data_IF_338595938177
#
_entry.id   IF_338595938177
#
_cell.length_a   1.000
_cell.length_b   1.000
_cell.length_c   1.000
_cell.angle_alpha   90.00
_cell.angle_beta   90.00
_cell.angle_gamma   90.00
#
_symmetry.space_group_name_H-M   'P 1'
#
loop_
_entity.id
_entity.type
_entity.pdbx_description
1 polymer ?
#
# COMPACT_ATOMS: atom_id res chain seq x y z
N UNK A 1 -18.18 -7.25 26.27
CA UNK A 1 -17.10 -6.58 26.63
C UNK A 1 -16.84 -5.60 25.32
N UNK A 2 -17.40 -4.39 26.16
CA UNK A 2 -16.65 -2.98 25.93
C UNK A 2 -15.41 -2.79 24.75
N UNK A 3 -15.07 -3.76 23.84
CA UNK A 3 -14.08 -3.25 22.73
C UNK A 3 -14.10 -1.59 22.55
N UNK A 4 -13.53 -1.29 23.40
CA UNK A 4 -13.02 0.40 23.18
C UNK A 4 -12.52 0.68 21.64
N UNK A 5 -12.99 1.65 21.23
CA UNK A 5 -12.64 2.12 19.71
C UNK A 5 -11.06 1.75 19.52
N UNK A 6 -10.20 1.42 18.68
CA UNK A 6 -8.80 1.90 18.36
C UNK A 6 -8.24 2.96 18.65
N UNK A 7 -7.09 3.23 18.86
CA UNK A 7 -6.74 4.38 19.25
C UNK A 7 -6.11 5.29 17.97
N UNK A 8 -6.71 6.61 17.12
CA UNK A 8 -5.89 7.37 16.65
C UNK A 8 -4.75 7.52 17.17
N UNK A 9 -3.69 7.17 16.00
CA UNK A 9 -2.18 7.95 16.76
C UNK A 9 -1.66 8.79 16.27
N UNK A 10 -1.48 8.57 14.58
CA UNK A 10 -1.03 9.58 13.84
C UNK A 10 -2.50 10.33 13.10
N UNK A 11 -2.79 11.33 12.77
CA UNK A 11 -3.60 11.95 12.34
C UNK A 11 -3.57 12.82 10.87
N UNK A 12 -4.55 13.06 9.99
CA UNK A 12 -4.01 13.80 8.85
C UNK A 12 -3.20 13.27 7.81
N UNK A 13 -3.33 11.87 7.34
CA UNK A 13 -2.98 10.93 6.54
C UNK A 13 -3.07 11.42 5.65
N UNK A 14 -4.74 11.58 4.70
CA UNK A 14 -5.21 12.10 3.61
C UNK A 14 -4.06 12.79 3.14
N UNK A 15 -4.51 12.38 1.19
CA UNK A 15 -2.58 13.32 1.05
C UNK A 15 -1.35 13.53 1.28
N UNK A 16 -1.15 12.59 2.29
CA UNK A 16 0.64 12.82 2.87
C UNK A 16 1.16 11.77 1.55
N UNK A 17 2.33 12.72 1.45
CA UNK A 17 2.63 11.71 0.56
C UNK A 17 3.68 10.92 0.87
N UNK A 18 4.19 9.68 0.05
CA UNK A 18 5.14 8.85 0.83
C UNK A 18 5.56 7.84 -0.89
N UNK A 19 6.81 7.25 -0.50
CA UNK A 19 7.41 5.84 -1.50
C UNK A 19 7.69 4.77 -0.45
N UNK A 20 7.47 3.77 -1.70
CA UNK A 20 8.08 2.55 -1.02
C UNK A 20 8.85 1.95 -2.15
N UNK A 21 10.26 1.18 -1.30
CA UNK A 21 11.05 0.33 -2.24
C UNK A 21 11.10 -1.06 -1.66
N UNK A 22 10.57 -1.77 -2.81
CA UNK A 22 10.19 -3.45 -2.07
C UNK A 22 11.70 -4.59 -3.09
N UNK A 23 12.23 -4.55 -1.86
CA UNK A 23 13.61 -5.38 -2.21
C UNK A 23 12.94 -7.15 -2.07
N UNK A 24 13.32 -7.70 -3.17
CA UNK A 24 12.56 -9.14 -3.27
C UNK A 24 14.38 -10.39 -2.90
N UNK A 25 13.50 -11.17 -2.51
CA UNK A 25 14.51 -12.07 -1.74
C UNK A 25 14.27 -13.67 -2.55
N UNK A 26 14.86 -14.66 -2.40
CA UNK A 26 14.68 -16.28 -2.64
C UNK A 26 15.04 -16.41 -1.06
N UNK A 27 14.04 -16.91 0.02
CA UNK A 27 14.91 -17.79 1.01
C UNK A 27 13.64 -19.13 1.12
N UNK A 28 14.43 -20.01 1.38
CA UNK A 28 13.83 -21.10 1.52
C UNK A 28 13.01 -22.09 0.15
N UNK A 29 13.48 -21.55 -0.60
CA UNK A 29 12.12 -22.39 -1.81
C UNK A 29 11.47 -21.45 -2.02
N UNK A 30 10.92 -20.05 -1.12
CA UNK A 30 9.73 -19.15 -1.42
C UNK A 30 10.38 -17.91 -1.86
N UNK A 31 10.15 -16.83 -1.85
CA UNK A 31 10.16 -15.44 -2.52
C UNK A 31 9.30 -15.08 -1.61
N UNK A 32 9.97 -13.87 -1.01
CA UNK A 32 9.55 -12.76 0.43
C UNK A 32 10.01 -11.22 -0.40
N UNK A 33 9.41 -10.64 -0.13
CA UNK A 33 10.22 -8.85 -0.03
C UNK A 33 9.96 -8.12 1.09
N UNK A 34 10.69 -7.16 1.00
CA UNK A 34 10.61 -6.54 2.44
C UNK A 34 10.37 -5.40 1.69
N UNK A 35 9.97 -4.48 2.53
CA UNK A 35 9.39 -3.03 2.22
C UNK A 35 9.89 -2.14 2.88
N UNK A 36 10.28 -1.23 2.43
CA UNK A 36 11.49 0.02 2.90
C UNK A 36 10.29 0.90 2.66
N UNK A 37 9.68 1.54 2.96
CA UNK A 37 8.93 3.40 3.04
C UNK A 37 9.36 4.14 3.97
N UNK A 38 9.38 5.35 2.99
CA UNK A 38 9.52 7.06 4.14
C UNK A 38 8.21 7.21 4.67
N UNK A 39 7.16 6.51 5.27
CA UNK A 39 5.97 6.97 6.03
C UNK A 39 6.64 7.44 7.46
N UNK A 40 6.10 8.51 8.18
CA UNK A 40 6.72 9.36 9.49
C UNK A 40 8.22 9.67 8.84
N UNK A 41 8.66 9.74 7.85
CA UNK A 41 9.93 9.51 7.92
C UNK A 41 10.87 11.16 7.33
N UNK A 42 9.97 11.11 5.99
CA UNK A 42 9.87 12.27 4.63
C UNK A 42 9.12 11.70 3.82
N UNK A 43 8.75 12.79 2.86
CA UNK A 43 7.82 13.14 2.03
C UNK A 43 8.07 12.54 0.57
N UNK A 44 9.13 11.66 0.67
CA UNK A 44 9.41 10.82 -0.66
C UNK A 44 9.94 12.06 -1.69
N UNK A 45 11.15 12.84 -1.12
CA UNK A 45 11.25 14.02 -2.35
C UNK A 45 11.42 13.51 -3.74
N UNK A 46 10.72 14.45 -4.86
CA UNK A 46 10.32 13.87 -5.73
C UNK A 46 12.17 13.76 -6.80
N UNK A 47 12.97 14.92 -6.38
CA UNK A 47 14.46 14.68 -6.99
C UNK A 47 15.15 13.85 -6.84
N UNK A 48 15.38 13.36 -5.72
CA UNK A 48 15.88 12.10 -5.58
C UNK A 48 15.11 11.05 -5.48
N UNK A 49 13.97 10.35 -5.74
CA UNK A 49 12.97 9.38 -5.98
C UNK A 49 13.25 9.09 -7.68
N UNK A 50 13.51 10.03 -8.27
CA UNK A 50 13.91 9.87 -9.91
C UNK A 50 15.18 9.48 -10.26
N UNK A 51 15.76 9.43 -8.93
CA UNK A 51 17.55 9.06 -8.83
C UNK A 51 17.25 7.59 -8.50
N UNK A 52 16.56 6.91 -8.28
CA UNK A 52 16.56 5.95 -7.72
C UNK A 52 17.06 4.66 -8.91
N UNK A 53 18.05 3.95 -8.22
CA UNK A 53 17.92 2.80 -9.80
C UNK A 53 17.55 1.09 -8.99
N UNK A 54 16.18 0.56 -9.41
CA UNK A 54 16.15 -0.84 -9.12
C UNK A 54 17.07 -1.77 -8.79
N UNK A 55 17.89 -1.91 -10.00
CA UNK A 55 19.18 -2.72 -10.08
C UNK A 55 19.86 -2.26 -9.16
N UNK A 56 19.87 -1.19 -9.52
CA UNK A 56 21.89 -1.13 -8.26
C UNK A 56 21.51 -1.44 -6.94
N UNK A 57 19.75 -1.14 -6.31
CA UNK A 57 19.44 -1.47 -4.65
C UNK A 57 19.49 -2.72 -5.01
N UNK A 58 18.76 -3.91 -6.20
CA UNK A 58 18.51 -5.15 -5.42
C UNK A 58 20.10 -5.55 -5.37
N UNK A 59 21.20 -4.87 -6.32
CA UNK A 59 22.20 -5.79 -5.83
C UNK A 59 23.11 -5.05 -4.58
N UNK A 60 22.84 -3.78 -4.33
CA UNK A 60 23.77 -3.45 -2.42
C UNK A 60 23.15 -4.52 -1.64
N UNK A 61 21.30 -4.65 -2.32
CA UNK A 61 20.95 -5.90 -0.81
C UNK A 61 21.39 -7.07 -0.93
N UNK A 62 21.55 -7.30 -2.00
CA UNK A 62 21.78 -9.06 -2.31
C UNK A 62 20.07 -9.63 -2.72
N UNK A 63 19.34 -8.64 -3.13
CA UNK A 63 18.38 -9.22 -3.46
C UNK A 63 18.26 -9.17 -4.85
N UNK A 64 16.91 -10.43 -5.44
CA UNK A 64 16.98 -10.87 -6.88
C UNK A 64 16.40 -9.55 -7.71
N UNK A 65 15.50 -8.96 -7.22
CA UNK A 65 14.80 -7.71 -7.89
C UNK A 65 14.60 -6.48 -6.82
N UNK A 66 14.55 -5.26 -6.60
CA UNK A 66 14.16 -4.55 -6.28
C UNK A 66 13.13 -3.81 -6.93
N UNK A 67 12.05 -3.29 -6.24
CA UNK A 67 10.53 -2.52 -7.50
C UNK A 67 10.43 -1.25 -6.50
N UNK A 68 10.49 -0.08 -7.31
CA UNK A 68 10.22 1.52 -7.15
C UNK A 68 8.60 1.24 -6.67
N UNK A 69 8.25 1.47 -5.56
CA UNK A 69 6.49 1.42 -5.62
C UNK A 69 5.91 2.67 -5.31
N UNK A 70 5.85 3.45 -6.19
CA UNK A 70 5.50 5.02 -5.83
C UNK A 70 6.13 5.76 -6.59
N UNK A 71 6.17 7.60 -6.76
CA UNK A 71 5.17 7.95 -5.55
C UNK A 71 3.76 7.96 -5.18
N UNK A 72 3.32 7.71 -3.72
CA UNK A 72 2.35 7.41 -3.43
C UNK A 72 1.62 8.54 -2.49
N UNK A 73 -0.04 8.68 -2.56
CA UNK A 73 -0.49 9.63 -1.93
C UNK A 73 -1.52 8.67 -0.82
N UNK A 74 -1.77 8.89 0.20
CA UNK A 74 -2.83 8.02 1.19
C UNK A 74 -4.09 8.30 0.80
N UNK A 75 -4.89 7.34 0.98
CA UNK A 75 -6.62 7.64 0.10
C UNK A 75 -7.21 7.81 2.55
N UNK A 76 -6.45 7.14 2.75
CA UNK A 76 -6.85 6.78 4.47
C UNK A 76 -6.28 8.44 5.27
N UNK A 77 -7.26 8.26 6.19
CA UNK A 77 -7.27 10.02 7.12
C UNK A 77 -6.20 9.75 8.11
N UNK A 78 -6.02 8.21 8.62
CA UNK A 78 -5.19 8.55 10.06
C UNK A 78 -4.60 7.10 9.74
N UNK A 79 -3.20 6.60 10.85
CA UNK A 79 -2.84 5.36 11.51
C UNK A 79 -3.41 5.48 13.18
N UNK A 80 -3.58 4.35 13.25
CA UNK A 80 -3.27 3.83 14.77
C UNK A 80 -2.07 2.48 14.86
N UNK A 81 -2.77 1.79 16.11
CA UNK A 81 -1.70 1.25 16.46
C UNK A 81 -0.89 0.52 15.69
N UNK A 82 0.72 0.38 15.85
CA UNK A 82 1.28 -0.70 14.92
C UNK A 82 2.25 -1.92 15.75
N UNK A 83 1.98 -2.83 15.11
CA UNK A 83 2.77 -3.67 16.14
C UNK A 83 3.98 -4.33 14.94
N UNK A 84 4.93 -4.35 15.56
CA UNK A 84 5.99 -4.49 14.69
C UNK A 84 6.64 -6.28 14.50
N UNK A 85 5.90 -6.15 12.65
CA UNK A 85 6.10 -7.37 12.37
C UNK A 85 7.35 -7.47 11.82
N UNK A 86 8.21 -6.77 11.96
CA UNK A 86 10.17 -7.07 11.51
C UNK A 86 10.51 -6.00 12.27
N UNK A 87 12.03 -6.22 12.37
CA UNK A 87 12.60 -5.30 13.43
C UNK A 87 12.39 -4.12 12.10
N UNK A 88 12.64 -2.89 12.53
CA UNK A 88 12.35 -1.60 12.53
C UNK A 88 14.22 -1.94 11.64
N UNK A 89 14.20 -1.58 10.93
CA UNK A 89 15.63 -1.81 9.90
C UNK A 89 15.61 0.20 9.13
N UNK A 90 16.74 0.52 9.42
CA UNK A 90 16.70 2.29 8.81
C UNK A 90 17.41 1.62 7.56
N UNK A 91 17.53 2.26 6.34
CA UNK A 91 18.23 2.10 5.75
C UNK A 91 18.01 3.42 4.09
N UNK A 92 19.37 3.52 3.80
CA UNK A 92 19.08 4.59 2.88
C UNK A 92 19.30 4.21 1.46
N UNK A 93 18.35 4.73 0.67
CA UNK A 93 18.69 4.68 -0.90
C UNK A 93 18.78 5.81 -1.53
N UNK A 94 19.94 6.63 -1.82
CA UNK A 94 19.95 7.28 -2.37
C UNK A 94 19.43 8.55 -1.94
N UNK A 95 20.26 9.08 -0.87
CA UNK A 95 19.62 10.27 -0.03
C UNK A 95 18.49 9.72 0.86
N UNK A 96 17.71 9.05 0.30
CA UNK A 96 16.48 8.71 0.95
C UNK A 96 16.15 7.81 2.25
N UNK A 97 16.09 8.40 3.46
CA UNK A 97 15.88 7.53 4.77
C UNK A 97 14.43 6.82 4.39
N UNK A 98 14.69 5.39 4.33
CA UNK A 98 13.96 5.02 4.59
C UNK A 98 13.55 3.82 5.74
N UNK A 99 12.36 3.09 6.15
CA UNK A 99 12.03 1.88 7.37
C UNK A 99 11.90 0.86 7.05
N UNK A 100 12.19 -0.32 7.61
CA UNK A 100 11.27 -1.34 6.93
C UNK A 100 9.78 -1.71 7.58
N UNK A 101 9.20 -1.49 7.24
CA UNK A 101 7.57 -1.31 7.26
C UNK A 101 6.91 -2.68 7.52
N UNK A 102 7.07 -3.55 6.69
CA UNK A 102 6.43 -4.57 6.07
C UNK A 102 7.07 -5.90 5.16
N UNK A 103 7.22 -6.79 5.89
CA UNK A 103 7.01 -8.28 4.44
C UNK A 103 5.91 -8.16 3.84
N UNK A 104 6.66 -9.12 3.04
CA UNK A 104 5.74 -9.88 1.67
C UNK A 104 5.70 -10.93 1.27
N UNK A 105 4.69 -11.92 1.36
CA UNK A 105 4.67 -13.14 0.90
C UNK A 105 4.46 -13.31 -0.56
N UNK A 106 5.19 -13.66 -0.87
CA UNK A 106 5.29 -13.97 -2.90
C UNK A 106 4.84 -15.41 -3.45
N UNK A 107 5.23 -15.95 -2.06
CA UNK A 107 4.68 -17.51 -1.98
C UNK A 107 6.00 -18.56 -2.77
N UNK A 108 5.73 -19.67 -3.34
CA UNK A 108 7.14 -20.56 -4.41
C UNK A 108 7.34 -19.89 -5.75
N UNK A 109 5.90 -19.48 -5.97
CA UNK A 109 5.94 -18.68 -8.10
C UNK A 109 4.85 -17.54 -8.13
N UNK A 110 5.53 -16.65 -7.79
CA UNK A 110 5.23 -14.71 -7.49
C UNK A 110 4.25 -14.76 -8.49
N UNK A 111 2.84 -14.68 -8.09
CA UNK A 111 1.41 -13.58 -8.55
C UNK A 111 2.14 -12.57 -9.04
N UNK A 112 2.63 -12.03 -10.40
CA UNK A 112 2.99 -10.37 -10.85
C UNK A 112 1.59 -10.28 -11.24
N UNK A 113 1.18 -8.76 -11.08
CA UNK A 113 0.25 -8.48 -11.73
C UNK A 113 -0.99 -7.61 -11.11
N UNK A 114 -1.85 -6.37 -11.97
CA UNK A 114 -3.13 -6.17 -11.35
C UNK A 114 -3.46 -7.30 -10.90
N UNK A 115 -4.96 -6.67 -10.11
CA UNK A 115 -5.88 -7.59 -9.50
C UNK A 115 -5.36 -8.98 -8.60
N UNK A 116 -4.53 -9.28 -8.50
CA UNK A 116 -3.60 -10.35 -7.70
C UNK A 116 -3.46 -9.85 -6.06
N UNK A 117 -4.57 -10.89 -5.77
CA UNK A 117 -4.03 -10.77 -4.09
C UNK A 117 -2.67 -11.08 -3.92
N UNK A 118 -2.30 -10.23 -2.71
CA UNK A 118 -1.11 -10.56 -2.06
C UNK A 118 -1.04 -10.57 -0.38
N UNK A 119 -0.13 -11.19 0.34
CA UNK A 119 -0.28 -11.53 1.38
C UNK A 119 0.69 -10.42 2.09
N UNK A 120 0.45 -9.39 2.99
CA UNK A 120 0.90 -7.92 3.81
C UNK A 120 1.22 -8.33 4.81
N UNK A 121 2.30 -8.52 5.85
CA UNK A 121 2.05 -8.28 6.74
C UNK A 121 2.76 -7.06 7.21
N UNK A 122 2.02 -6.44 7.64
CA UNK A 122 2.02 -5.16 8.27
C UNK A 122 1.83 -4.37 9.90
N UNK A 123 0.78 -4.87 10.35
CA UNK A 123 0.38 -4.86 11.57
C UNK A 123 -0.07 -3.62 11.82
N UNK A 124 -1.51 -2.99 11.19
CA UNK A 124 -1.06 -1.94 11.36
C UNK A 124 -2.82 -1.54 11.49
N UNK A 125 -3.26 -0.30 12.39
CA UNK A 125 -4.54 -0.06 11.86
C UNK A 125 -4.77 1.34 11.28
N UNK A 126 -5.52 1.31 10.11
CA UNK A 126 -5.96 2.61 9.15
C UNK A 126 -7.85 2.87 9.39
N UNK A 127 -7.43 4.05 9.24
CA UNK A 127 -9.18 4.78 9.41
C UNK A 127 -9.49 5.57 8.34
N UNK A 128 -10.75 5.23 8.03
CA UNK A 128 -11.32 6.64 7.03
C UNK A 128 -12.54 6.96 7.90
N UNK A 129 -12.48 8.45 7.61
CA UNK A 129 -13.60 8.93 8.26
C UNK A 129 -14.71 8.60 7.44
N UNK A 130 -15.62 9.04 8.51
CA UNK A 130 -17.35 9.10 8.34
C UNK A 130 -17.46 10.23 7.24
N UNK A 131 -18.19 10.12 6.35
CA UNK A 131 -18.11 11.71 5.23
C UNK A 131 -17.50 11.98 3.98
N UNK A 132 -16.05 10.53 4.90
CA UNK A 132 -14.96 10.81 3.33
C UNK A 132 -15.38 10.07 1.95
N UNK A 133 -14.99 10.11 0.45
CA UNK A 133 -14.96 9.59 -0.26
C UNK A 133 -14.29 8.19 -0.17
N UNK A 134 -14.67 7.36 -0.13
CA UNK A 134 -13.82 6.11 -0.75
C UNK A 134 -13.86 5.75 -2.09
N UNK A 135 -12.91 4.60 -2.41
CA UNK A 135 -12.94 4.40 -4.34
C UNK A 135 -12.69 2.88 -4.05
N UNK A 136 -13.50 1.81 -4.51
CA UNK A 136 -13.48 0.52 -4.04
C UNK A 136 -13.29 -0.21 -5.30
N UNK A 137 -12.72 -1.61 -5.63
CA UNK A 137 -12.72 -2.39 -6.30
C UNK A 137 -13.35 -3.51 -5.78
N UNK A 138 -14.41 -3.66 -6.50
CA UNK A 138 -15.33 -5.02 -6.37
C UNK A 138 -14.99 -6.56 -6.94
N UNK A 139 -14.66 -7.37 -6.18
CA UNK A 139 -14.45 -8.85 -7.10
C UNK A 139 -15.96 -9.30 -7.50
N UNK A 140 -16.20 -10.47 -8.24
CA UNK A 140 -17.05 -11.39 -8.51
C UNK A 140 -17.62 -11.76 -7.25
N UNK A 141 -17.15 -12.28 -6.06
CA UNK A 141 -17.51 -12.37 -5.09
C UNK A 141 -18.41 -11.50 -4.10
N UNK A 142 -18.01 -10.47 -4.40
CA UNK A 142 -19.01 -9.21 -4.04
C UNK A 142 -17.39 -8.72 -3.06
N UNK A 143 -16.44 -8.85 -2.39
CA UNK A 143 -15.76 -8.64 -1.48
C UNK A 143 -14.98 -7.16 -2.02
N UNK A 144 -15.20 -6.20 -1.59
CA UNK A 144 -14.40 -5.00 -2.14
C UNK A 144 -13.66 -4.27 -1.36
N UNK A 145 -12.55 -4.35 -1.84
CA UNK A 145 -11.27 -3.62 -1.39
C UNK A 145 -11.50 -1.85 -1.49
N UNK A 146 -11.22 -1.73 -0.75
CA UNK A 146 -10.72 -0.31 -0.61
C UNK A 146 -9.36 0.90 -0.83
N UNK A 147 -9.82 1.50 -1.70
CA UNK A 147 -8.38 2.10 -1.94
C UNK A 147 -7.68 2.52 -0.85
N UNK A 148 -6.38 2.36 -0.62
CA UNK A 148 -5.24 2.82 1.14
C UNK A 148 -4.41 3.88 0.10
N UNK A 149 -4.00 3.54 -0.94
CA UNK A 149 -2.98 4.73 -1.84
C UNK A 149 -3.09 4.67 -3.19
N UNK A 150 -3.53 6.22 -3.45
CA UNK A 150 -3.31 6.35 -5.14
C UNK A 150 -1.43 6.18 -5.31
N UNK A 151 -1.98 6.12 -6.40
CA UNK A 151 -0.41 6.25 -7.07
C UNK A 151 0.09 7.02 -8.31
N UNK A 152 1.21 7.46 -8.39
CA UNK A 152 1.56 8.25 -9.53
C UNK A 152 2.63 8.35 -10.61
N UNK A 153 3.07 6.75 -10.04
CA UNK A 153 4.49 6.73 -10.29
C UNK A 153 4.25 5.91 -12.02
N UNK A 154 2.89 5.44 -12.40
CA UNK A 154 2.72 5.31 -13.43
C UNK A 154 1.98 6.38 -14.49
N UNK A 155 1.01 6.65 -13.58
CA UNK A 155 0.44 8.07 -14.28
C UNK A 155 0.33 9.29 -13.11
N UNK A 156 1.20 9.87 -14.09
CA UNK A 156 2.28 11.22 -13.29
C UNK A 156 0.42 12.48 -13.01
N UNK A 157 -0.46 12.39 -13.91
CA UNK A 157 -1.52 13.31 -14.07
C UNK A 157 -2.55 12.89 -13.06
N UNK A 158 -2.27 11.50 -12.52
CA UNK A 158 -3.71 11.11 -11.53
C UNK A 158 -3.35 12.10 -10.02
N UNK A 159 -4.72 12.24 -9.86
CA UNK A 159 -5.50 13.43 -8.64
C UNK A 159 -6.17 12.46 -7.81
N UNK A 160 -6.44 13.03 -6.50
CA UNK A 160 -7.52 12.86 -5.84
C UNK A 160 -8.90 12.84 -6.27
N UNK A 161 -8.59 13.95 -7.32
CA UNK A 161 -9.98 14.06 -8.26
C UNK A 161 -10.57 13.00 -8.97
N UNK A 162 -9.12 12.83 -9.86
CA UNK A 162 -9.53 11.37 -10.81
C UNK A 162 -10.26 10.33 -10.54
N UNK A 163 -9.79 9.84 -9.11
CA UNK A 163 -10.50 8.84 -8.81
C UNK A 163 -11.51 8.94 -8.89
N UNK A 164 -12.71 10.31 -8.77
CA UNK A 164 -14.15 9.83 -9.01
C UNK A 164 -14.65 9.27 -10.03
N UNK A 165 -13.43 8.89 -11.13
CA UNK A 165 -14.52 8.40 -12.79
C UNK A 165 -12.73 7.47 -12.90
N UNK A 166 -12.14 7.15 -11.61
CA UNK A 166 -10.92 6.03 -12.40
C UNK A 166 -11.55 5.01 -12.54
N UNK A 167 -13.11 4.46 -12.56
CA UNK A 167 -13.65 2.76 -13.21
C UNK A 167 -13.82 2.66 -14.35
N UNK A 168 -13.70 4.10 -15.57
CA UNK A 168 -13.76 4.29 -16.41
C UNK A 168 -12.57 4.22 -17.75
N UNK A 169 -11.43 4.26 -16.78
CA UNK A 169 -10.03 4.24 -17.32
C UNK A 169 -9.84 2.30 -16.67
N UNK A 170 -10.06 1.81 -15.68
CA UNK A 170 -8.97 0.93 -15.60
C UNK A 170 -9.83 -0.52 -16.82
N UNK A 171 -9.14 -0.98 -16.82
CA UNK A 171 -8.63 -2.35 -17.44
C UNK A 171 -8.93 -3.60 -16.57
N UNK A 172 -10.56 -3.10 -15.69
CA UNK A 172 -11.42 -4.63 -14.80
C UNK A 172 -11.37 -5.85 -15.50
N UNK A 173 -11.54 -6.86 -14.85
CA UNK A 173 -10.86 -8.12 -15.06
C UNK A 173 -12.77 -8.89 -15.52
N UNK A 174 -12.83 -9.74 -15.90
CA UNK A 174 -14.16 -10.34 -16.11
C UNK A 174 -15.07 -10.64 -14.74
N UNK A 175 -16.25 -9.69 -14.36
CA UNK A 175 -17.05 -9.84 -13.18
C UNK A 175 -16.83 -8.76 -11.60
N UNK A 176 -15.69 -8.18 -12.01
CA UNK A 176 -15.21 -6.80 -11.10
C UNK A 176 -15.68 -5.45 -11.93
N UNK A 177 -15.56 -4.82 -10.80
CA UNK A 177 -16.48 -3.43 -11.22
C UNK A 177 -15.56 -2.47 -9.68
N UNK A 178 -15.86 -1.18 -10.17
CA UNK A 178 -15.25 -0.08 -9.64
C UNK A 178 -16.11 0.39 -9.02
N UNK A 179 -16.06 1.20 -8.23
CA UNK A 179 -17.35 2.56 -7.15
C UNK A 179 -16.64 3.27 -6.62
N UNK A 180 -17.15 4.89 -6.19
CA UNK A 180 -17.00 4.98 -5.15
C UNK A 180 -18.39 5.25 -4.45
N UNK A 181 -18.46 5.86 -3.33
CA UNK A 181 -19.47 5.97 -1.89
C UNK A 181 -18.83 6.68 -1.38
N UNK A 182 -19.82 7.62 -0.15
CA UNK A 182 -19.52 8.34 0.93
C UNK A 182 -19.65 7.40 1.91
N UNK A 183 -18.35 7.08 3.05
CA UNK A 183 -18.92 6.60 4.10
C UNK A 183 -20.16 7.40 5.28
N UNK A 184 -20.79 6.19 5.64
CA UNK A 184 -21.85 7.01 6.43
C UNK A 184 -21.27 6.52 7.97
N UNK A 185 -20.54 5.98 8.36
CA UNK A 185 -19.65 5.68 9.59
C UNK A 185 -18.00 5.82 9.11
N UNK A 186 -17.60 6.30 10.56
CA UNK A 186 -16.26 5.89 10.31
C UNK A 186 -15.53 4.51 10.01
N UNK A 187 -14.60 4.25 8.98
CA UNK A 187 -14.15 2.72 8.38
C UNK A 187 -12.90 2.51 8.99
N UNK A 188 -12.40 1.22 9.94
CA UNK A 188 -11.72 1.16 10.41
C UNK A 188 -10.93 -0.05 9.78
N UNK A 189 -9.93 -0.27 9.51
CA UNK A 189 -9.21 -1.71 8.85
C UNK A 189 -8.22 -1.94 9.87
N UNK A 190 -8.26 -2.86 10.74
CA UNK A 190 -7.38 -3.02 11.80
C UNK A 190 -6.57 -4.59 11.37
N UNK A 191 -5.59 -4.47 10.85
CA UNK A 191 -4.67 -5.52 10.91
C UNK A 191 -3.51 -5.81 11.85
N UNK A 192 -3.35 -5.42 13.07
CA UNK A 192 -2.87 -5.54 14.19
C UNK A 192 -2.55 -7.50 14.69
N UNK A 193 -4.06 -7.97 14.48
CA UNK A 193 -3.83 -9.42 14.72
C UNK A 193 -3.78 -10.58 13.52
N UNK A 194 -4.03 -10.23 12.05
CA UNK A 194 -4.13 -10.73 11.03
C UNK A 194 -3.37 -10.13 9.65
N UNK A 195 -2.98 -10.84 8.58
CA UNK A 195 -2.50 -10.86 7.93
C UNK A 195 -2.87 -9.71 6.58
N UNK A 196 -2.90 -9.17 6.06
CA UNK A 196 -3.49 -7.67 5.45
C UNK A 196 -3.78 -8.83 3.74
N UNK A 197 -4.87 -7.95 3.34
CA UNK A 197 -5.14 -8.68 1.90
C UNK A 197 -4.92 -7.67 1.09
N UNK A 198 -3.90 -7.32 0.22
CA UNK A 198 -4.02 -5.63 -0.70
C UNK A 198 -4.09 -6.40 -2.06
N UNK A 199 -4.20 -5.66 -2.99
CA UNK A 199 -3.59 -5.79 -4.21
C UNK A 199 -3.39 -4.36 -4.70
N UNK A 200 -3.36 -4.62 -6.26
CA UNK A 200 -3.01 -2.94 -7.35
C UNK A 200 -3.92 -3.42 -8.20
N UNK A 201 -4.05 -2.06 -8.63
CA UNK A 201 -4.69 -2.31 -9.92
C UNK A 201 -3.05 -1.96 -11.04
N UNK A 202 -3.73 -1.35 -12.67
CA UNK A 202 -3.01 -0.94 -13.26
C UNK A 202 -1.94 -0.15 -13.30
N UNK A 203 -2.60 0.89 -12.63
CA UNK A 203 -1.76 2.27 -12.27
C UNK A 203 -1.09 2.48 -11.30
N UNK A 204 -0.79 1.02 -10.70
CA UNK A 204 -0.84 0.60 -9.49
C UNK A 204 -1.16 0.95 -7.71
N UNK A 205 -2.15 1.49 -8.28
CA UNK A 205 -3.17 2.19 -7.00
C UNK A 205 -3.27 1.08 -6.36
N UNK A 206 -3.37 1.44 -4.83
CA UNK A 206 -3.21 -0.27 -3.78
C UNK A 206 -4.70 -0.38 -2.76
N UNK A 207 -5.22 -1.13 -3.10
CA UNK A 207 -6.63 -1.33 -2.06
C UNK A 207 -6.35 -2.69 -0.81
N UNK A 208 -6.81 -2.41 -0.21
CA UNK A 208 -6.94 -3.35 1.17
C UNK A 208 -8.39 -4.04 1.00
N UNK A 209 -8.68 -5.17 1.30
CA UNK A 209 -9.62 -5.79 2.01
C UNK A 209 -9.70 -5.23 3.38
N UNK A 210 -11.48 -4.88 3.35
CA UNK A 210 -11.98 -4.72 5.13
C UNK A 210 -12.49 -6.17 5.64
N UNK A 211 -12.05 -6.39 6.72
CA UNK A 211 -12.56 -7.77 6.99
C UNK A 211 -14.11 -8.14 6.97
#
# INVERSE_FOLDING_TARGET
MNSEKPERLVPNMRNVRYGEVLTVFSREGRFEAEVYGTQLINDCPQELWETLDANAIAADMGAIAAKLNGPRYWTLDAFGQKVAVADPVLREFNGITMRRIATVDLGEIPKLGPYTETKVNRGVIFFWDEGQTVHELVNPDGLAYIMQALCIGVDPAMTPDSLLTLGERLALPEGWSYRTRVLEEELIVDTTATIATVLQDEFENSYTLPF
#
